data_IF_478745120512
#
_entry.id   IF_478745120512
#
_cell.length_a   1.000
_cell.length_b   1.000
_cell.length_c   1.000
_cell.angle_alpha   90.00
_cell.angle_beta   90.00
_cell.angle_gamma   90.00
#
_symmetry.space_group_name_H-M   'P 1'
#
loop_
_entity.id
_entity.type
_entity.pdbx_description
1 polymer ?
#
# COMPACT_ATOMS: atom_id res chain seq x y z
N UNK A 1 -20.24 -34.28 16.31
CA UNK A 1 -19.73 -32.93 16.35
C UNK A 1 -18.07 -33.62 15.42
N UNK A 2 -18.33 -33.05 14.88
CA UNK A 2 -16.37 -32.97 13.69
C UNK A 2 -16.14 -34.29 13.29
N UNK A 3 -17.43 -34.68 12.58
CA UNK A 3 -17.28 -35.87 11.80
C UNK A 3 -16.04 -36.03 10.91
N UNK A 4 -15.49 -34.52 10.18
CA UNK A 4 -14.58 -34.76 9.28
C UNK A 4 -13.21 -34.75 9.99
N UNK A 5 -13.01 -35.26 11.35
CA UNK A 5 -11.88 -34.91 11.95
C UNK A 5 -11.13 -36.26 12.51
N UNK A 6 -11.20 -37.07 12.09
CA UNK A 6 -10.93 -38.77 12.19
C UNK A 6 -9.94 -39.00 11.09
N UNK A 7 -8.68 -39.56 11.56
CA UNK A 7 -8.29 -40.41 11.20
C UNK A 7 -7.86 -41.57 11.46
N UNK A 8 -7.80 -42.84 11.37
CA UNK A 8 -7.64 -44.19 11.58
C UNK A 8 -6.56 -44.94 11.12
N UNK A 9 -5.06 -45.39 11.04
CA UNK A 9 -4.02 -46.17 11.03
C UNK A 9 -4.66 -47.40 11.49
N UNK A 10 -4.97 -48.59 10.79
CA UNK A 10 -5.23 -49.71 10.92
C UNK A 10 -5.00 -50.81 10.14
N UNK A 11 -5.45 -52.21 10.29
CA UNK A 11 -5.25 -53.56 9.69
C UNK A 11 -5.93 -54.37 10.19
N UNK A 12 -5.73 -56.18 9.62
CA UNK A 12 -6.65 -57.06 10.20
C UNK A 12 -6.08 -57.21 11.63
N UNK A 13 -7.39 -57.81 12.22
CA UNK A 13 -7.41 -58.06 13.53
C UNK A 13 -6.72 -59.38 14.20
N UNK A 14 -6.21 -60.10 12.93
CA UNK A 14 -5.20 -61.30 13.44
C UNK A 14 -3.71 -61.18 13.68
N UNK A 15 -3.23 -60.10 12.84
CA UNK A 15 -1.94 -60.09 12.77
C UNK A 15 -1.90 -58.81 13.97
N UNK A 16 -2.57 -58.04 15.17
CA UNK A 16 -2.24 -57.23 16.10
C UNK A 16 -1.42 -58.28 17.39
N UNK A 17 -2.16 -59.77 17.19
CA UNK A 17 -1.18 -60.34 18.41
C UNK A 17 0.46 -60.73 18.25
N UNK A 18 1.00 -60.22 16.93
CA UNK A 18 2.13 -60.12 16.09
C UNK A 18 3.21 -59.08 16.77
N UNK A 19 2.21 -58.13 16.92
CA UNK A 19 3.00 -56.73 17.40
C UNK A 19 3.12 -56.70 18.75
N UNK A 20 2.59 -57.37 19.75
CA UNK A 20 3.00 -57.13 21.46
C UNK A 20 3.93 -58.58 21.48
N UNK A 21 4.19 -59.37 20.85
CA UNK A 21 4.97 -60.52 20.83
C UNK A 21 6.15 -60.01 20.44
N UNK A 22 6.55 -59.20 19.18
CA UNK A 22 7.81 -58.79 18.40
C UNK A 22 8.36 -57.38 19.61
N UNK A 23 7.10 -56.61 20.34
CA UNK A 23 7.49 -55.04 20.91
C UNK A 23 8.01 -56.20 22.35
N UNK A 24 7.71 -57.34 22.95
CA UNK A 24 8.33 -57.65 23.79
C UNK A 24 9.56 -58.15 23.43
N UNK A 25 9.65 -58.76 22.16
CA UNK A 25 11.36 -58.76 22.47
C UNK A 25 11.95 -57.69 22.10
N UNK A 26 11.74 -56.77 21.60
CA UNK A 26 12.88 -55.35 22.08
C UNK A 26 12.78 -55.07 23.44
N UNK A 27 11.79 -55.35 23.47
CA UNK A 27 11.76 -54.47 25.39
C UNK A 27 12.86 -55.41 26.09
N UNK A 28 12.58 -56.68 26.24
CA UNK A 28 13.71 -57.60 26.84
C UNK A 28 14.66 -57.38 26.67
N UNK A 29 15.06 -57.67 25.48
CA UNK A 29 16.59 -56.83 24.96
C UNK A 29 16.94 -56.12 25.23
N UNK A 30 16.26 -54.98 25.43
CA UNK A 30 16.53 -53.15 25.81
C UNK A 30 17.01 -53.31 27.57
N UNK A 31 15.85 -54.11 27.77
CA UNK A 31 16.40 -54.35 29.50
C UNK A 31 17.78 -54.82 30.19
N UNK A 32 17.49 -56.19 29.22
CA UNK A 32 19.35 -56.79 28.84
C UNK A 32 20.53 -55.93 28.38
N UNK A 33 20.25 -54.80 27.92
CA UNK A 33 20.86 -53.96 27.28
C UNK A 33 21.39 -52.62 28.52
N UNK A 34 20.59 -52.98 29.27
CA UNK A 34 21.02 -51.87 30.62
C UNK A 34 21.70 -52.59 32.06
N UNK A 35 21.66 -53.56 31.64
CA UNK A 35 22.66 -54.51 32.68
C UNK A 35 23.43 -55.55 32.66
N UNK A 36 23.97 -55.47 31.04
CA UNK A 36 25.19 -55.86 30.18
C UNK A 36 26.36 -55.00 29.87
N UNK A 37 27.74 -54.92 30.79
CA UNK A 37 28.80 -53.88 30.02
C UNK A 37 29.16 -54.57 29.17
N UNK A 38 29.91 -53.19 28.36
CA UNK A 38 30.15 -53.15 27.17
C UNK A 38 31.65 -54.39 26.84
N UNK A 39 32.64 -54.87 28.69
CA UNK A 39 32.89 -56.07 28.04
C UNK A 39 32.69 -57.44 28.42
N UNK A 40 31.34 -57.87 28.46
CA UNK A 40 30.63 -58.95 28.60
C UNK A 40 31.10 -59.83 27.25
N UNK A 41 31.43 -61.45 27.71
CA UNK A 41 31.44 -62.20 26.55
C UNK A 41 29.83 -62.12 25.30
N UNK A 42 28.99 -62.15 26.19
CA UNK A 42 28.14 -62.27 25.27
C UNK A 42 27.50 -60.53 24.59
N UNK A 43 27.78 -59.87 24.78
CA UNK A 43 27.43 -58.22 24.61
C UNK A 43 27.68 -58.17 22.70
N UNK A 44 28.31 -59.22 22.02
CA UNK A 44 28.14 -59.24 20.29
C UNK A 44 26.71 -59.53 20.29
N UNK A 45 26.67 -60.90 20.46
CA UNK A 45 25.30 -61.64 20.85
C UNK A 45 24.12 -60.75 20.85
N UNK A 46 24.26 -60.07 22.09
CA UNK A 46 23.49 -59.03 22.63
C UNK A 46 23.21 -57.82 21.06
N UNK A 47 23.91 -57.03 20.86
CA UNK A 47 23.87 -56.29 19.82
C UNK A 47 23.27 -57.13 18.71
N UNK A 48 23.53 -57.97 18.44
CA UNK A 48 23.25 -58.77 16.67
C UNK A 48 21.41 -59.06 17.15
N UNK A 49 21.17 -59.87 18.53
CA UNK A 49 19.46 -60.16 18.71
C UNK A 49 18.98 -58.72 18.63
N UNK A 50 19.68 -57.63 18.89
CA UNK A 50 18.76 -56.22 19.36
C UNK A 50 19.21 -55.55 18.34
N UNK A 51 19.66 -55.50 17.35
CA UNK A 51 19.37 -55.42 15.58
C UNK A 51 18.38 -55.91 14.78
N UNK A 52 18.61 -57.45 15.07
CA UNK A 52 17.26 -58.60 14.64
C UNK A 52 15.67 -57.79 14.97
N UNK A 53 15.68 -58.04 16.23
CA UNK A 53 14.21 -57.77 16.95
C UNK A 53 13.93 -56.15 16.66
N UNK A 54 14.92 -55.58 16.47
CA UNK A 54 14.67 -53.68 15.86
C UNK A 54 13.72 -54.19 14.71
N UNK A 55 14.62 -54.74 13.78
CA UNK A 55 13.99 -55.18 12.10
C UNK A 55 12.91 -55.73 12.30
N UNK A 56 12.84 -56.87 13.03
CA UNK A 56 11.83 -57.77 12.91
C UNK A 56 9.89 -56.91 13.54
N UNK A 57 10.80 -56.04 14.79
CA UNK A 57 9.51 -55.54 15.29
C UNK A 57 8.91 -54.25 13.76
N UNK A 58 9.91 -53.85 13.14
CA UNK A 58 9.82 -52.65 12.22
C UNK A 58 8.95 -53.47 11.31
N UNK A 59 9.76 -54.50 10.43
CA UNK A 59 8.49 -55.47 9.64
C UNK A 59 6.94 -55.86 10.31
N UNK A 60 7.11 -56.22 12.05
CA UNK A 60 5.66 -56.46 11.68
C UNK A 60 4.86 -55.60 11.86
N UNK A 61 5.17 -54.39 12.87
CA UNK A 61 4.57 -52.97 12.58
C UNK A 61 4.02 -52.72 11.13
N UNK A 62 4.87 -52.41 10.17
CA UNK A 62 4.46 -52.15 8.76
C UNK A 62 3.39 -53.22 7.78
N UNK A 63 3.58 -54.34 8.19
CA UNK A 63 2.76 -55.70 7.98
C UNK A 63 1.23 -54.99 8.31
N UNK A 64 1.62 -54.82 9.78
CA UNK A 64 -0.07 -54.71 10.16
C UNK A 64 -0.79 -53.64 10.21
N UNK A 65 -0.44 -52.30 10.00
CA UNK A 65 -0.85 -51.74 9.99
C UNK A 65 -0.83 -50.73 8.36
N UNK A 66 -1.78 -51.75 7.32
CA UNK A 66 -2.08 -51.29 6.21
C UNK A 66 -2.75 -50.53 5.38
N UNK A 67 -3.60 -50.13 6.25
CA UNK A 67 -4.93 -49.07 5.76
C UNK A 67 -5.38 -48.10 6.29
N UNK A 68 -5.66 -47.41 6.07
CA UNK A 68 -6.05 -45.67 6.43
C UNK A 68 -7.58 -46.06 6.44
N UNK A 69 -8.28 -45.46 7.42
CA UNK A 69 -9.71 -44.95 7.54
C UNK A 69 -10.22 -43.66 7.52
N UNK A 70 -10.69 -42.99 6.62
CA UNK A 70 -11.09 -41.69 7.03
C UNK A 70 -12.76 -41.18 6.61
N UNK A 71 -13.19 -40.40 6.97
CA UNK A 71 -14.65 -39.96 6.58
C UNK A 71 -14.71 -39.41 5.73
N UNK A 72 -16.10 -39.88 4.54
CA UNK A 72 -16.50 -39.68 3.46
C UNK A 72 -17.67 -39.94 3.12
N UNK A 73 -18.15 -39.57 1.90
CA UNK A 73 -19.80 -39.86 1.66
C UNK A 73 -19.80 -40.96 0.79
N UNK A 74 -21.14 -41.76 0.60
CA UNK A 74 -21.32 -43.11 -0.26
C UNK A 74 -22.96 -43.15 -0.46
N UNK A 75 -23.19 -42.90 -1.21
CA UNK A 75 -24.90 -42.46 -1.93
C UNK A 75 -25.77 -41.92 -0.60
N UNK A 76 -24.74 -40.60 -0.33
CA UNK A 76 -25.50 -39.75 0.80
C UNK A 76 -25.22 -39.86 2.16
N UNK A 77 -24.66 -41.10 2.26
CA UNK A 77 -24.71 -41.41 4.10
C UNK A 77 -23.12 -41.36 3.80
N UNK A 78 -22.93 -40.94 5.56
CA UNK A 78 -21.67 -40.23 6.01
C UNK A 78 -20.92 -42.06 6.32
N UNK A 79 -19.63 -42.12 5.73
CA UNK A 79 -19.18 -43.64 5.94
C UNK A 79 -17.65 -43.06 6.34
N UNK A 80 -17.09 -44.31 6.83
CA UNK A 80 -15.35 -44.89 7.12
C UNK A 80 -15.06 -45.22 5.73
N UNK A 81 -14.71 -44.58 4.76
CA UNK A 81 -13.09 -45.17 3.65
C UNK A 81 -12.10 -45.30 4.13
N UNK A 82 -12.14 -46.74 3.70
CA UNK A 82 -10.95 -47.67 3.60
C UNK A 82 -10.02 -47.19 2.79
N UNK A 83 -8.55 -46.59 2.39
CA UNK A 83 -7.83 -46.73 1.53
C UNK A 83 -6.51 -47.83 1.68
N UNK A 84 -5.84 -48.30 0.98
CA UNK A 84 -4.62 -49.10 1.40
C UNK A 84 -3.36 -48.07 1.49
N UNK A 85 -2.55 -48.33 2.61
CA UNK A 85 -1.37 -47.09 3.26
C UNK A 85 -0.44 -47.46 1.92
N UNK A 86 -0.33 -46.67 0.97
CA UNK A 86 1.29 -46.74 -0.14
C UNK A 86 2.41 -47.53 0.49
N UNK A 87 2.79 -48.94 0.42
CA UNK A 87 3.61 -49.59 0.61
C UNK A 87 5.02 -49.08 -0.28
N UNK A 88 5.03 -48.20 -1.20
CA UNK A 88 6.21 -48.02 -2.20
C UNK A 88 7.10 -46.82 -1.32
N UNK A 89 8.14 -47.18 -0.77
CA UNK A 89 9.36 -46.20 0.09
C UNK A 89 10.58 -46.31 -1.18
N UNK A 90 11.04 -44.94 -1.06
CA UNK A 90 12.71 -44.84 -1.85
C UNK A 90 13.76 -45.40 -1.08
N UNK A 91 14.71 -46.32 -1.51
CA UNK A 91 15.36 -47.30 -0.91
C UNK A 91 16.53 -46.20 -0.37
N UNK A 92 16.60 -44.95 -0.82
CA UNK A 92 17.66 -44.22 -0.28
C UNK A 92 17.61 -43.06 0.51
N UNK A 93 16.16 -43.45 1.76
CA UNK A 93 15.99 -42.42 2.99
C UNK A 93 15.30 -43.41 3.87
N UNK A 94 15.96 -42.19 4.91
CA UNK A 94 15.12 -43.35 6.03
C UNK A 94 13.41 -43.04 6.60
N UNK A 95 12.97 -44.32 7.09
CA UNK A 95 11.54 -44.26 6.55
C UNK A 95 10.79 -43.83 7.67
N UNK A 96 9.74 -43.04 6.72
CA UNK A 96 8.94 -41.97 7.42
C UNK A 96 7.48 -42.27 7.09
N UNK A 97 6.94 -42.51 7.88
CA UNK A 97 5.56 -43.28 8.28
C UNK A 97 5.15 -41.78 8.01
N UNK A 98 4.95 -41.03 8.12
CA UNK A 98 3.98 -39.81 8.28
C UNK A 98 4.65 -39.35 6.61
N UNK A 99 5.22 -39.33 5.96
CA UNK A 99 5.59 -39.22 4.44
C UNK A 99 4.30 -39.58 3.87
N UNK A 100 4.17 -41.25 4.32
CA UNK A 100 3.37 -42.30 3.63
C UNK A 100 2.09 -42.27 3.49
N UNK A 101 1.86 -41.41 4.97
CA UNK A 101 0.36 -41.18 5.26
C UNK A 101 -0.16 -40.24 4.41
N UNK A 102 0.65 -39.01 4.80
CA UNK A 102 0.58 -37.83 3.76
C UNK A 102 0.47 -38.23 2.01
N UNK A 103 1.47 -39.12 1.45
CA UNK A 103 1.52 -39.93 -0.06
C UNK A 103 -0.20 -40.24 -0.11
N UNK A 104 -0.20 -41.26 1.00
CA UNK A 104 -1.45 -42.10 0.48
C UNK A 104 -2.96 -41.07 0.18
N UNK A 105 -2.95 -39.79 1.31
CA UNK A 105 -4.06 -38.93 1.51
C UNK A 105 -4.18 -38.01 0.01
N UNK A 106 -2.56 -38.00 -0.62
CA UNK A 106 -3.07 -36.95 -1.66
C UNK A 106 -3.67 -37.53 -2.78
N UNK A 107 -2.85 -38.92 -2.98
CA UNK A 107 -3.44 -39.96 -4.34
C UNK A 107 -4.86 -39.69 -4.40
N UNK A 108 -5.34 -40.37 -5.30
CA UNK A 108 -6.81 -40.15 -5.75
C UNK A 108 -7.56 -41.61 -4.54
N UNK A 109 -8.41 -41.59 -4.19
CA UNK A 109 -9.44 -40.81 -4.04
C UNK A 109 -8.65 -39.52 -2.84
N UNK A 110 -8.54 -37.92 -3.23
CA UNK A 110 -7.89 -37.13 -2.62
C UNK A 110 -8.70 -36.82 -1.46
N UNK A 111 -8.12 -37.39 -0.27
CA UNK A 111 -8.36 -36.56 0.61
C UNK A 111 -8.19 -35.32 1.17
N UNK A 112 -6.33 -35.46 1.39
CA UNK A 112 -5.55 -34.04 1.59
C UNK A 112 -5.08 -33.45 0.38
N UNK A 113 -4.97 -32.36 0.59
CA UNK A 113 -4.59 -31.11 -0.07
C UNK A 113 -3.15 -30.50 0.81
N UNK A 114 -2.33 -30.35 0.44
CA UNK A 114 -1.08 -29.42 0.25
C UNK A 114 -0.90 -28.41 -0.32
N UNK A 115 -1.23 -28.17 -0.96
CA UNK A 115 -0.92 -27.00 -2.10
C UNK A 115 -2.07 -26.03 -2.31
N UNK A 116 -2.86 -25.31 -1.60
CA UNK A 116 -4.42 -25.02 -1.41
C UNK A 116 -4.28 -23.81 -3.05
N UNK A 117 -3.36 -22.71 -3.18
CA UNK A 117 -3.63 -22.16 -4.28
C UNK A 117 -3.46 -22.77 -5.69
N UNK A 118 -3.17 -23.36 -5.81
CA UNK A 118 -2.69 -24.87 -7.42
C UNK A 118 -3.81 -25.31 -7.40
N UNK A 119 -5.08 -25.40 -6.20
CA UNK A 119 -6.39 -26.47 -6.50
C UNK A 119 -7.27 -25.45 -5.97
N UNK A 120 -6.90 -24.16 -6.19
CA UNK A 120 -8.15 -22.69 -5.45
C UNK A 120 -9.31 -23.40 -6.28
N UNK A 121 -9.18 -23.57 -7.49
CA UNK A 121 -10.75 -23.49 -7.92
C UNK A 121 -11.74 -24.15 -7.87
N UNK A 122 -10.82 -25.75 -7.55
CA UNK A 122 -11.89 -26.90 -6.87
C UNK A 122 -11.59 -26.99 -5.34
N UNK A 123 -11.23 -26.50 -4.87
CA UNK A 123 -11.19 -26.37 -3.60
C UNK A 123 -12.46 -25.26 -2.97
N UNK A 124 -12.28 -24.06 -4.15
CA UNK A 124 -13.61 -23.04 -3.98
C UNK A 124 -14.61 -23.20 -3.99
N UNK A 125 -15.22 -24.37 -5.48
CA UNK A 125 -16.35 -24.70 -5.51
C UNK A 125 -17.37 -25.88 -4.70
N UNK A 126 -16.26 -26.40 -3.94
CA UNK A 126 -16.27 -27.19 -2.79
C UNK A 126 -17.56 -26.87 -1.49
N UNK A 127 -16.60 -25.37 -1.27
CA UNK A 127 -16.59 -24.53 0.02
C UNK A 127 -17.30 -24.26 -0.73
N UNK A 128 -17.62 -23.40 -1.42
CA UNK A 128 -18.97 -22.70 -2.21
C UNK A 128 -20.61 -23.72 -2.03
N UNK A 129 -20.05 -25.13 -2.61
CA UNK A 129 -21.08 -25.75 -2.89
C UNK A 129 -21.66 -26.77 -0.84
N UNK A 130 -20.68 -26.90 -0.37
CA UNK A 130 -20.66 -27.21 0.95
C UNK A 130 -20.75 -26.65 2.31
N UNK A 131 -19.72 -25.76 2.59
CA UNK A 131 -20.07 -24.25 3.68
C UNK A 131 -20.92 -23.86 3.02
N UNK A 132 -20.71 -22.81 2.04
CA UNK A 132 -21.53 -21.23 1.63
C UNK A 132 -23.35 -21.92 1.62
N UNK A 133 -23.04 -23.63 1.01
CA UNK A 133 -24.49 -23.91 0.51
C UNK A 133 -25.19 -23.16 -0.03
N UNK A 134 -26.61 -22.85 0.24
CA UNK A 134 -27.52 -22.00 -0.89
C UNK A 134 -27.40 -20.98 -0.36
N UNK A 135 -26.75 -20.41 0.65
CA UNK A 135 -26.81 -18.92 1.08
C UNK A 135 -25.39 -18.13 0.23
N UNK A 136 -25.69 -17.08 0.08
CA UNK A 136 -24.87 -16.42 -0.27
C UNK A 136 -23.66 -15.41 0.64
N UNK A 137 -24.24 -15.46 1.66
CA UNK A 137 -23.72 -14.68 2.82
C UNK A 137 -23.53 -15.94 4.12
N UNK A 138 -22.49 -15.99 4.65
CA UNK A 138 -21.94 -17.00 6.03
C UNK A 138 -21.01 -16.23 6.67
N UNK A 139 -21.21 -16.76 7.74
CA UNK A 139 -20.39 -16.24 9.31
C UNK A 139 -18.92 -17.34 8.93
N UNK A 140 -17.68 -16.79 9.07
CA UNK A 140 -16.53 -17.27 8.85
C UNK A 140 -16.38 -18.54 9.78
N UNK A 141 -16.64 -18.54 10.84
CA UNK A 141 -16.85 -19.26 12.31
C UNK A 141 -18.27 -20.40 11.71
N UNK A 142 -18.90 -19.95 11.07
CA UNK A 142 -20.11 -21.04 10.88
C UNK A 142 -19.22 -21.75 9.53
N UNK A 143 -18.73 -21.34 8.82
CA UNK A 143 -17.73 -22.05 7.01
C UNK A 143 -16.62 -22.87 7.95
N UNK A 144 -15.88 -22.21 8.96
CA UNK A 144 -14.49 -23.25 9.93
C UNK A 144 -16.01 -24.62 10.42
N UNK A 145 -16.51 -24.20 11.03
CA UNK A 145 -17.93 -25.57 11.88
C UNK A 145 -17.78 -26.53 10.85
N UNK A 146 -18.25 -25.86 10.03
CA UNK A 146 -18.98 -26.78 8.61
C UNK A 146 -17.89 -27.67 7.92
N UNK A 147 -16.91 -26.88 7.67
CA UNK A 147 -15.76 -27.71 7.27
C UNK A 147 -15.07 -28.97 8.36
N UNK A 148 -15.12 -28.66 9.76
CA UNK A 148 -14.91 -29.54 11.03
C UNK A 148 -16.44 -31.16 10.79
N UNK A 149 -17.48 -30.45 10.25
CA UNK A 149 -18.48 -31.11 10.06
C UNK A 149 -18.66 -32.33 8.42
N UNK A 150 -18.46 -31.46 7.84
CA UNK A 150 -19.06 -32.02 6.67
C UNK A 150 -17.94 -33.12 5.85
N UNK A 151 -18.00 -34.27 6.35
CA UNK A 151 -16.98 -35.33 5.78
C UNK A 151 -16.75 -35.27 3.99
N UNK A 152 -17.60 -35.01 3.21
CA UNK A 152 -17.28 -34.70 1.97
C UNK A 152 -15.34 -33.88 1.28
N UNK A 153 -15.70 -32.29 2.85
CA UNK A 153 -14.49 -31.26 2.27
C UNK A 153 -13.45 -32.14 2.68
N UNK A 154 -12.35 -32.45 2.02
CA UNK A 154 -10.63 -32.73 1.94
C UNK A 154 -10.31 -32.05 3.05
N UNK A 155 -9.26 -32.56 3.49
CA UNK A 155 -8.45 -31.58 4.69
C UNK A 155 -7.50 -30.77 3.96
N UNK A 156 -7.12 -30.03 4.49
CA UNK A 156 -6.58 -28.79 4.28
C UNK A 156 -5.23 -28.48 5.37
N UNK A 157 -3.90 -27.88 4.96
CA UNK A 157 -3.10 -27.64 5.96
C UNK A 157 -3.52 -26.91 6.91
N UNK A 158 -3.05 -26.83 8.08
CA UNK A 158 -2.76 -25.45 8.98
C UNK A 158 -3.24 -24.26 8.17
N UNK A 159 -4.26 -23.24 8.47
CA UNK A 159 -4.61 -22.16 7.72
C UNK A 159 -5.03 -22.09 6.71
N UNK A 160 -4.92 -23.24 6.02
CA UNK A 160 -5.49 -23.81 4.37
C UNK A 160 -6.47 -22.96 4.33
N UNK A 161 -7.61 -23.15 4.70
CA UNK A 161 -9.09 -22.27 4.76
C UNK A 161 -8.79 -21.18 4.93
N UNK A 162 -8.36 -20.44 5.73
CA UNK A 162 -7.81 -19.42 5.60
C UNK A 162 -7.04 -18.83 4.38
N UNK A 163 -5.72 -19.50 3.96
CA UNK A 163 -5.44 -19.15 2.38
C UNK A 163 -6.44 -19.33 1.18
N UNK A 164 -7.33 -19.85 1.49
CA UNK A 164 -8.46 -20.25 0.43
C UNK A 164 -8.95 -19.39 0.36
N UNK A 165 -9.58 -18.92 1.62
CA UNK A 165 -10.27 -17.33 1.73
C UNK A 165 -9.44 -16.02 1.36
N UNK A 166 -8.55 -15.97 1.99
CA UNK A 166 -7.37 -14.78 0.86
C UNK A 166 -6.92 -14.97 0.04
N UNK A 167 -6.95 -15.93 -0.99
CA UNK A 167 -6.76 -15.78 -2.78
C UNK A 167 -8.36 -15.45 -3.04
N UNK A 168 -9.53 -16.27 -2.26
CA UNK A 168 -10.97 -16.11 -3.19
C UNK A 168 -10.76 -14.52 -2.58
N UNK A 169 -10.65 -13.46 -2.02
CA UNK A 169 -10.57 -12.12 -1.55
C UNK A 169 -9.87 -11.60 -2.98
N UNK A 170 -8.66 -12.22 -2.86
CA UNK A 170 -7.43 -11.55 -3.82
C UNK A 170 -7.88 -11.45 -5.27
N UNK A 171 -8.58 -13.03 -5.30
CA UNK A 171 -9.01 -12.93 -6.71
C UNK A 171 -10.28 -12.23 -6.48
N UNK A 172 -11.23 -11.87 -6.08
CA UNK A 172 -12.47 -10.42 -6.02
C UNK A 172 -13.89 -11.68 -6.19
N UNK A 173 -13.30 -12.71 -5.70
CA UNK A 173 -14.82 -13.83 -6.26
C UNK A 173 -15.47 -14.17 -4.81
N UNK A 174 -14.74 -13.96 -3.31
CA UNK A 174 -15.68 -13.82 -2.36
C UNK A 174 -14.88 -12.44 -1.80
N UNK A 175 -15.64 -11.90 -0.58
CA UNK A 175 -15.41 -10.59 -0.01
C UNK A 175 -15.73 -11.40 1.59
N UNK A 176 -14.96 -10.02 2.59
CA UNK A 176 -15.07 -10.36 3.79
C UNK A 176 -15.40 -8.87 4.19
N UNK A 177 -16.76 -9.01 4.86
CA UNK A 177 -17.89 -7.31 4.89
C UNK A 177 -17.61 -7.07 6.29
N UNK A 178 -16.22 -7.47 6.93
CA UNK A 178 -16.09 -6.80 7.92
C UNK A 178 -16.45 -6.95 9.36
N UNK A 179 -17.64 -7.30 9.44
CA UNK A 179 -18.61 -7.99 10.42
C UNK A 179 -18.70 -9.26 10.76
N UNK A 180 -17.04 -10.22 10.37
CA UNK A 180 -16.93 -11.42 10.44
C UNK A 180 -17.88 -12.32 9.68
N UNK A 181 -18.27 -11.48 8.43
CA UNK A 181 -20.05 -12.43 7.31
C UNK A 181 -18.30 -12.02 6.56
N UNK A 182 -18.57 -13.23 5.93
CA UNK A 182 -18.02 -13.61 4.44
C UNK A 182 -18.90 -13.77 3.38
N UNK A 183 -19.38 -13.12 1.62
CA UNK A 183 -20.04 -13.39 1.31
C UNK A 183 -19.06 -13.93 -0.46
N UNK A 184 -19.63 -14.97 -0.84
CA UNK A 184 -19.26 -15.58 -1.99
C UNK A 184 -19.69 -14.80 -3.72
N UNK A 185 -20.55 -13.98 -3.30
CA UNK A 185 -21.08 -13.19 -4.33
C UNK A 185 -20.96 -11.62 -3.91
N UNK A 186 -19.15 -11.12 -4.08
CA UNK A 186 -18.89 -9.94 -4.14
C UNK A 186 -19.79 -8.85 -4.20
N UNK A 187 -20.52 -7.86 -4.46
CA UNK A 187 -21.18 -6.91 -5.23
C UNK A 187 -20.47 -6.21 -6.23
N UNK A 188 -20.45 -5.76 -7.45
CA UNK A 188 -19.83 -4.86 -8.13
C UNK A 188 -19.85 -3.52 -7.82
N UNK A 189 -18.23 -3.49 -7.64
CA UNK A 189 -18.38 -1.71 -7.00
C UNK A 189 -17.93 -0.95 -8.36
N UNK A 190 -17.55 0.40 -8.42
CA UNK A 190 -17.39 1.74 -9.41
C UNK A 190 -16.37 1.74 -9.15
N UNK A 191 -15.27 1.98 -10.49
CA UNK A 191 -14.27 2.43 -10.68
C UNK A 191 -13.79 3.98 -10.23
N UNK A 192 -12.99 4.19 -9.37
CA UNK A 192 -12.44 5.46 -9.21
C UNK A 192 -10.99 5.89 -10.01
N UNK A 193 -10.31 6.93 -9.80
CA UNK A 193 -9.19 7.38 -10.01
C UNK A 193 -9.17 8.02 -8.95
N UNK A 194 -7.84 8.35 -8.66
CA UNK A 194 -6.91 8.66 -7.29
C UNK A 194 -5.87 9.68 -8.14
N UNK A 195 -6.03 11.02 -8.06
CA UNK A 195 -5.03 11.93 -8.83
C UNK A 195 -3.88 12.59 -7.72
N UNK A 196 -2.67 12.43 -7.51
CA UNK A 196 -1.73 13.43 -6.96
C UNK A 196 -0.93 13.94 -7.94
N UNK A 197 -0.97 14.99 -7.02
CA UNK A 197 0.67 15.99 -7.70
C UNK A 197 1.60 15.66 -7.17
N UNK A 198 2.90 15.15 -7.74
CA UNK A 198 3.77 15.13 -7.33
C UNK A 198 5.29 15.95 -7.76
N UNK A 199 4.62 17.11 -8.65
CA UNK A 199 5.25 18.59 -8.77
C UNK A 199 4.20 19.23 -8.46
N UNK A 200 4.42 20.96 -8.34
CA UNK A 200 3.86 21.51 -8.97
C UNK A 200 4.43 22.70 -10.79
N UNK A 201 3.65 22.72 -10.92
CA UNK A 201 3.54 23.73 -11.99
C UNK A 201 5.23 24.15 -12.12
N UNK A 202 5.67 23.56 -13.05
CA UNK A 202 7.47 24.24 -13.82
C UNK A 202 6.89 25.24 -14.42
N UNK A 203 8.29 26.55 -15.00
CA UNK A 203 8.40 27.35 -15.51
C UNK A 203 7.77 27.08 -16.93
N UNK A 204 6.97 26.34 -17.83
CA UNK A 204 6.44 26.22 -18.88
C UNK A 204 4.88 25.65 -18.55
N UNK A 205 4.93 25.57 -17.11
CA UNK A 205 3.16 25.02 -16.40
C UNK A 205 3.30 23.72 -16.59
N UNK A 206 3.85 22.50 -16.69
CA UNK A 206 4.07 21.41 -16.54
C UNK A 206 4.13 20.55 -15.65
N UNK A 207 3.24 19.73 -15.13
CA UNK A 207 2.75 19.20 -13.84
C UNK A 207 3.05 17.71 -13.73
N UNK A 208 3.50 16.96 -13.12
CA UNK A 208 3.89 15.69 -12.92
C UNK A 208 2.51 15.10 -12.25
N UNK A 209 1.55 13.90 -12.46
CA UNK A 209 0.84 13.35 -11.56
C UNK A 209 1.02 12.21 -11.63
N UNK A 210 0.93 12.21 -10.40
CA UNK A 210 0.47 10.21 -10.28
C UNK A 210 -1.00 10.21 -10.22
N UNK A 211 -1.34 8.90 -10.70
CA UNK A 211 -2.31 8.26 -11.41
C UNK A 211 -3.09 7.08 -10.72
N UNK A 212 -3.32 6.37 -9.49
CA UNK A 212 -4.14 5.36 -8.66
C UNK A 212 -5.61 4.96 -9.38
N UNK A 213 -5.45 3.79 -9.77
CA UNK A 213 -6.92 3.36 -9.85
C UNK A 213 -7.72 2.66 -8.58
N UNK A 214 -8.45 2.51 -8.01
CA UNK A 214 -9.82 1.98 -7.11
C UNK A 214 -10.34 1.16 -7.55
N UNK A 215 -11.05 0.19 -6.96
CA UNK A 215 -11.84 -1.04 -7.74
C UNK A 215 -11.61 -1.40 -9.07
N UNK A 216 -10.58 -1.26 -9.32
CA UNK A 216 -10.49 -1.67 -11.11
C UNK A 216 -9.65 -3.38 -11.46
N UNK A 217 -9.22 -3.85 -10.61
CA UNK A 217 -8.92 -5.12 -10.53
C UNK A 217 -7.41 -4.77 -10.46
N UNK A 218 -6.57 -6.67 -10.75
CA UNK A 218 -5.14 -6.03 -10.80
C UNK A 218 -4.47 -5.87 -11.87
N UNK A 219 -5.02 -5.14 -12.75
CA UNK A 219 -4.23 -5.26 -14.01
C UNK A 219 -5.56 -3.74 -14.37
N UNK A 220 -5.34 -2.67 -13.98
CA UNK A 220 -6.09 -1.50 -14.09
C UNK A 220 -5.94 -0.94 -15.69
N UNK A 221 -6.97 -0.29 -16.55
CA UNK A 221 -6.90 0.25 -17.81
C UNK A 221 -7.46 1.97 -17.39
N UNK A 222 -6.36 2.83 -17.23
CA UNK A 222 -6.67 4.22 -17.42
C UNK A 222 -6.62 4.93 -18.61
N UNK A 223 -7.38 5.48 -19.51
CA UNK A 223 -7.60 6.18 -19.88
C UNK A 223 -7.45 7.60 -19.46
N UNK A 224 -7.05 8.62 -20.24
CA UNK A 224 -6.73 9.82 -20.36
C UNK A 224 -7.25 10.84 -21.69
N UNK A 225 -7.90 12.04 -21.28
CA UNK A 225 -7.45 12.87 -22.11
C UNK A 225 -7.14 14.10 -21.64
N UNK A 226 -6.69 14.76 -22.02
CA UNK A 226 -6.13 16.60 -22.21
C UNK A 226 -7.20 17.31 -22.79
N UNK A 227 -7.60 18.61 -21.93
CA UNK A 227 -8.30 19.63 -22.46
C UNK A 227 -9.31 19.08 -23.24
N UNK A 228 -10.10 18.04 -22.76
CA UNK A 228 -11.16 17.80 -23.85
C UNK A 228 -11.75 16.37 -22.70
N UNK A 229 -13.19 15.44 -23.14
CA UNK A 229 -13.51 14.36 -22.62
C UNK A 229 -13.00 13.38 -22.61
N UNK A 230 -12.67 12.65 -21.89
CA UNK A 230 -11.90 10.85 -21.52
C UNK A 230 -13.58 9.80 -22.00
N UNK A 231 -12.90 9.21 -22.59
CA UNK A 231 -13.93 7.94 -23.16
C UNK A 231 -12.87 6.65 -23.50
N UNK A 232 -13.85 5.39 -22.86
CA UNK A 232 -13.03 4.43 -23.86
C UNK A 232 -12.48 4.36 -24.85
N UNK A 233 -12.51 4.73 -25.68
CA UNK A 233 -11.27 4.95 -26.75
C UNK A 233 -10.46 6.05 -27.05
N UNK A 234 -10.22 7.26 -25.45
CA UNK A 234 -9.49 7.83 -25.37
C UNK A 234 -7.51 6.50 -25.29
N UNK A 235 -6.49 7.39 -25.32
CA UNK A 235 -5.68 7.04 -25.38
C UNK A 235 -5.14 6.41 -23.87
N UNK A 236 -4.71 5.12 -23.58
CA UNK A 236 -4.25 4.79 -22.33
C UNK A 236 -3.00 5.31 -21.60
N UNK A 237 -2.99 5.56 -20.40
CA UNK A 237 -1.43 5.72 -19.50
C UNK A 237 -1.00 4.04 -19.14
N UNK A 238 0.43 4.91 -20.13
CA UNK A 238 1.42 3.16 -19.89
C UNK A 238 1.47 3.22 -18.84
N UNK A 239 2.05 4.04 -17.70
CA UNK A 239 2.44 4.23 -16.78
C UNK A 239 1.59 4.58 -15.81
N UNK A 240 1.86 5.01 -14.64
CA UNK A 240 0.68 5.50 -13.54
C UNK A 240 1.32 6.69 -13.44
N UNK A 241 2.07 7.46 -14.35
CA UNK A 241 2.53 8.66 -14.09
C UNK A 241 2.16 9.23 -15.13
N UNK A 242 1.87 11.10 -15.14
CA UNK A 242 1.48 11.51 -16.92
C UNK A 242 2.45 13.02 -16.71
N UNK A 243 3.03 13.65 -17.31
CA UNK A 243 3.81 15.03 -17.21
C UNK A 243 2.80 15.58 -18.04
N UNK A 244 1.91 16.71 -17.86
CA UNK A 244 1.16 17.63 -18.91
C UNK A 244 0.87 19.10 -18.24
N UNK A 245 0.95 19.47 -19.55
CA UNK A 245 0.87 21.10 -19.93
C UNK A 245 -1.11 21.55 -19.97
N UNK A 246 -1.75 20.13 -19.79
CA UNK A 246 -3.04 20.97 -20.02
C UNK A 246 -3.78 21.51 -18.97
N UNK A 247 -4.48 22.51 -19.27
CA UNK A 247 -5.28 22.83 -18.19
C UNK A 247 -6.22 22.11 -17.58
N UNK A 248 -6.93 21.51 -17.97
CA UNK A 248 -7.83 20.23 -18.03
C UNK A 248 -6.75 18.53 -18.12
N UNK A 249 -7.25 17.59 -17.14
CA UNK A 249 -7.52 16.37 -17.79
C UNK A 249 -8.56 15.59 -16.88
N UNK A 250 -9.07 14.62 -18.10
CA UNK A 250 -9.75 13.97 -17.35
C UNK A 250 -9.26 12.45 -17.49
N UNK A 251 -9.63 11.74 -16.66
CA UNK A 251 -9.05 10.39 -16.05
C UNK A 251 -10.16 9.26 -16.11
N UNK A 252 -10.45 8.14 -16.61
CA UNK A 252 -11.29 6.70 -16.38
C UNK A 252 -10.42 5.88 -16.45
N UNK A 253 -11.18 4.97 -15.38
CA UNK A 253 -10.41 4.15 -15.07
C UNK A 253 -11.49 2.95 -15.60
N UNK A 254 -10.40 1.54 -16.20
CA UNK A 254 -11.98 0.56 -16.81
C UNK A 254 -11.13 -0.93 -16.11
N UNK A 255 -11.98 -1.89 -15.88
CA UNK A 255 -11.79 -3.23 -14.65
C UNK A 255 -11.68 -3.87 -16.21
N UNK A 256 -10.70 -4.33 -16.66
CA UNK A 256 -10.82 -5.25 -17.73
C UNK A 256 -11.68 -6.82 -17.43
N UNK A 257 -11.47 -7.07 -16.26
CA UNK A 257 -12.44 -8.22 -16.13
C UNK A 257 -13.31 -8.33 -16.11
N UNK A 258 -14.19 -6.80 -15.95
CA UNK A 258 -15.58 -6.53 -16.26
C UNK A 258 -15.83 -7.16 -14.51
N UNK A 259 -15.57 -7.72 -13.70
CA UNK A 259 -16.16 -7.17 -12.31
C UNK A 259 -16.37 -6.39 -11.88
N UNK A 260 -15.94 -5.14 -11.83
CA UNK A 260 -16.52 -3.69 -11.62
C UNK A 260 -16.86 -2.86 -12.48
N UNK A 261 -17.79 -1.91 -12.03
CA UNK A 261 -18.70 -1.01 -13.05
C UNK A 261 -17.33 0.23 -13.65
N UNK A 262 -17.51 0.56 -14.68
CA UNK A 262 -17.02 1.68 -14.99
C UNK A 262 -17.62 3.02 -14.15
N UNK A 263 -16.77 2.98 -13.66
CA UNK A 263 -17.17 5.23 -13.12
C UNK A 263 -17.03 6.28 -14.04
N UNK A 264 -17.46 7.29 -13.01
CA UNK A 264 -17.22 8.33 -13.99
C UNK A 264 -16.21 8.93 -14.22
N UNK A 265 -16.08 9.97 -14.93
CA UNK A 265 -14.01 10.67 -15.32
C UNK A 265 -14.00 11.53 -13.88
N UNK A 266 -12.39 11.16 -13.59
CA UNK A 266 -11.74 11.96 -12.24
C UNK A 266 -11.34 13.32 -13.54
N UNK A 267 -11.77 14.34 -12.95
CA UNK A 267 -11.21 15.61 -14.11
C UNK A 267 -9.97 16.30 -12.74
N UNK A 268 -8.73 16.49 -13.39
CA UNK A 268 -7.99 17.42 -12.47
C UNK A 268 -7.59 18.77 -13.50
N UNK A 269 -7.28 19.41 -12.79
CA UNK A 269 -6.68 21.03 -13.11
C UNK A 269 -5.79 21.70 -12.94
N UNK A 270 -5.00 22.16 -13.76
CA UNK A 270 -3.85 22.80 -13.41
C UNK A 270 -3.83 24.45 -12.97
N UNK A 271 -2.95 25.02 -12.40
CA UNK A 271 -2.52 26.10 -12.27
C UNK A 271 -2.02 27.11 -13.24
N UNK A 272 -2.58 28.00 -13.29
CA UNK A 272 -1.86 29.18 -14.12
C UNK A 272 -0.44 29.20 -13.26
N UNK A 273 0.52 29.83 -13.76
CA UNK A 273 1.62 30.51 -13.02
C UNK A 273 2.34 31.80 -13.84
N UNK A 274 1.98 33.08 -13.29
CA UNK A 274 2.39 34.33 -13.47
C UNK A 274 3.97 34.61 -13.35
N UNK A 275 4.57 34.53 -14.27
CA UNK A 275 6.08 35.47 -14.23
C UNK A 275 6.42 36.43 -14.67
N UNK A 276 7.54 37.07 -14.41
CA UNK A 276 8.00 38.27 -14.69
C UNK A 276 9.25 37.74 -15.41
N UNK A 277 9.90 38.82 -16.07
CA UNK A 277 11.12 39.00 -16.27
C UNK A 277 11.64 40.42 -16.44
N UNK A 278 12.68 40.66 -16.02
CA UNK A 278 12.71 42.59 -15.59
C UNK A 278 14.14 42.55 -15.72
N UNK A 279 14.38 43.87 -16.68
CA UNK A 279 15.34 44.29 -17.09
C UNK A 279 15.51 45.71 -16.59
N UNK A 280 16.37 45.76 -15.33
CA UNK A 280 16.62 46.86 -14.34
C UNK A 280 17.38 48.23 -15.28
N UNK A 281 18.18 48.11 -16.29
CA UNK A 281 18.74 48.77 -17.27
C UNK A 281 17.65 50.34 -17.69
N UNK A 282 16.76 48.86 -18.58
CA UNK A 282 15.71 49.88 -19.31
C UNK A 282 14.70 49.94 -18.67
N UNK A 283 14.34 49.22 -17.30
CA UNK A 283 13.28 49.17 -16.64
C UNK A 283 12.52 48.37 -17.45
N UNK A 284 12.42 48.05 -18.33
CA UNK A 284 11.02 47.35 -19.05
C UNK A 284 10.85 45.84 -18.41
N UNK A 285 9.88 45.53 -18.35
CA UNK A 285 8.94 44.51 -17.00
C UNK A 285 8.24 43.01 -18.64
N UNK A 286 8.67 42.07 -18.85
CA UNK A 286 7.78 41.19 -19.48
C UNK A 286 7.62 40.17 -18.81
N UNK A 287 6.17 39.88 -19.23
CA UNK A 287 4.83 39.12 -18.47
C UNK A 287 4.85 37.98 -18.95
N UNK A 288 4.67 37.01 -18.52
CA UNK A 288 4.05 35.73 -18.83
C UNK A 288 3.46 34.81 -17.76
N UNK A 289 2.34 33.80 -18.73
CA UNK A 289 2.03 32.76 -18.36
C UNK A 289 1.97 32.03 -18.65
N UNK A 290 2.14 30.63 -17.70
CA UNK A 290 1.83 29.66 -18.44
C UNK A 290 1.04 28.34 -17.68
N UNK A 291 0.56 27.50 -18.20
CA UNK A 291 1.12 27.04 -19.29
C UNK A 291 0.51 27.66 -20.89
N UNK A 292 -0.44 28.38 -20.50
CA UNK A 292 -1.38 29.30 -21.40
C UNK A 292 -2.38 30.03 -20.84
N UNK A 293 -2.53 31.46 -21.57
CA UNK A 293 -3.33 32.56 -21.02
C UNK A 293 -3.27 33.57 -21.24
N UNK A 294 -4.25 34.77 -21.09
CA UNK A 294 -4.51 36.02 -21.47
C UNK A 294 -3.73 36.96 -20.39
N UNK A 295 -3.16 38.01 -20.06
CA UNK A 295 -2.91 38.92 -18.87
C UNK A 295 -3.58 39.91 -19.15
N UNK A 296 -3.78 40.39 -17.80
CA UNK A 296 -4.43 41.81 -17.74
C UNK A 296 -3.95 42.61 -16.33
N UNK A 297 -3.35 43.48 -16.53
CA UNK A 297 -2.49 44.33 -15.51
C UNK A 297 -2.84 45.60 -15.19
N UNK A 298 -2.60 46.10 -13.62
CA UNK A 298 -2.66 47.73 -13.15
C UNK A 298 -1.59 48.05 -12.89
N UNK A 299 -1.14 49.45 -12.14
CA UNK A 299 -0.02 50.15 -11.88
C UNK A 299 -0.91 50.89 -10.77
N UNK A 300 -1.80 51.15 -11.03
CA UNK A 300 -2.33 52.12 -10.18
C UNK A 300 -2.87 51.47 -8.71
N UNK A 301 -2.66 50.27 -8.30
CA UNK A 301 -3.48 49.66 -7.46
C UNK A 301 -4.62 48.98 -7.44
N UNK A 302 -5.58 49.64 -8.62
CA UNK A 302 -7.22 48.72 -8.96
C UNK A 302 -7.05 47.39 -9.39
N UNK A 303 -8.01 46.59 -9.48
CA UNK A 303 -8.29 45.43 -9.38
C UNK A 303 -7.72 44.83 -10.92
N UNK A 304 -6.62 44.16 -10.95
CA UNK A 304 -6.13 43.64 -12.42
C UNK A 304 -6.85 43.20 -13.39
N UNK A 305 -8.22 42.80 -12.96
CA UNK A 305 -8.74 41.19 -13.86
C UNK A 305 -9.82 42.39 -14.65
N UNK A 306 -9.78 43.85 -14.34
CA UNK A 306 -10.39 44.90 -15.28
C UNK A 306 -9.38 45.78 -15.84
N UNK A 307 -8.48 44.96 -15.73
CA UNK A 307 -6.92 46.32 -15.69
C UNK A 307 -6.70 46.09 -17.39
N UNK A 308 -5.35 46.63 -18.08
CA UNK A 308 -5.05 46.88 -19.08
C UNK A 308 -4.74 45.07 -19.73
N UNK A 309 -5.14 45.10 -21.10
CA UNK A 309 -4.88 43.79 -22.03
C UNK A 309 -3.22 44.28 -21.40
N UNK A 310 -2.92 42.87 -21.57
CA UNK A 310 -0.95 42.67 -21.95
C UNK A 310 -0.68 42.32 -22.78
N UNK A 311 -0.03 43.49 -23.96
CA UNK A 311 0.38 42.90 -25.27
C UNK A 311 1.93 43.37 -26.18
N UNK A 312 2.30 44.13 -24.49
CA UNK A 312 4.12 44.77 -24.78
C UNK A 312 4.55 44.67 -23.78
N UNK A 313 5.47 44.53 -23.51
CA UNK A 313 6.91 44.07 -22.62
C UNK A 313 6.25 46.30 -21.95
N UNK A 314 5.91 46.29 -20.25
CA UNK A 314 6.12 47.23 -19.90
C UNK A 314 6.91 48.33 -18.71
N UNK A 315 7.11 49.61 -19.47
CA UNK A 315 8.41 50.17 -18.93
C UNK A 315 8.01 50.93 -17.55
N UNK A 316 8.46 50.82 -16.94
CA UNK A 316 8.31 51.17 -14.99
C UNK A 316 9.22 52.59 -15.21
N UNK A 317 8.65 53.59 -14.12
CA UNK A 317 9.07 54.69 -13.77
C UNK A 317 10.50 54.69 -12.78
N UNK A 318 10.57 55.98 -12.53
CA UNK A 318 12.66 55.28 -11.68
C UNK A 318 12.08 54.97 -10.48
N UNK A 319 11.30 55.11 -9.89
CA UNK A 319 10.45 55.04 -8.42
C UNK A 319 10.62 53.40 -8.10
N UNK A 320 10.09 53.28 -6.91
CA UNK A 320 9.83 52.32 -6.60
C UNK A 320 7.98 51.75 -7.04
N UNK A 321 7.95 50.84 -7.67
CA UNK A 321 6.61 50.58 -8.78
C UNK A 321 5.75 48.80 -8.15
N UNK A 322 4.71 48.64 -8.37
CA UNK A 322 3.98 47.80 -7.96
C UNK A 322 3.12 47.66 -9.41
N UNK A 323 2.99 46.23 -9.90
CA UNK A 323 2.41 45.97 -11.11
C UNK A 323 1.65 44.53 -10.32
N UNK A 324 0.09 44.44 -10.69
CA UNK A 324 -0.57 44.09 -10.09
C UNK A 324 -1.40 43.22 -11.66
N UNK A 325 -1.08 41.74 -11.73
CA UNK A 325 -1.17 40.75 -13.08
C UNK A 325 -2.63 40.33 -12.19
N UNK A 326 -3.30 39.92 -13.52
CA UNK A 326 -4.55 38.18 -13.45
C UNK A 326 -3.80 38.19 -14.80
N UNK A 327 -4.39 36.67 -14.74
CA UNK A 327 -4.18 35.75 -15.71
C UNK A 327 -5.07 35.01 -15.72
N UNK A 328 -6.16 34.76 -17.09
CA UNK A 328 -7.07 33.59 -16.92
C UNK A 328 -6.96 32.92 -18.23
N UNK A 329 -7.21 31.61 -18.33
CA UNK A 329 -7.43 30.81 -19.23
C UNK A 329 -8.30 29.78 -18.91
N UNK A 330 -9.58 29.43 -20.04
CA UNK A 330 -10.66 28.76 -20.02
C UNK A 330 -11.85 28.43 -18.55
N UNK A 331 -11.27 29.55 -17.63
CA UNK A 331 -11.79 29.20 -16.51
C UNK A 331 -11.00 29.28 -15.08
N UNK A 332 -10.01 28.90 -15.57
CA UNK A 332 -8.53 28.80 -14.26
C UNK A 332 -7.63 30.47 -14.52
N UNK A 333 -7.99 30.93 -13.00
CA UNK A 333 -7.37 32.03 -12.87
C UNK A 333 -6.54 32.43 -12.09
N UNK A 334 -5.53 33.25 -12.12
CA UNK A 334 -4.46 33.82 -11.08
C UNK A 334 -4.30 34.76 -11.05
N UNK A 335 -3.58 35.11 -9.73
CA UNK A 335 -3.56 36.90 -9.54
C UNK A 335 -1.82 36.86 -8.71
N UNK A 336 -1.59 37.73 -9.65
CA UNK A 336 0.36 37.68 -8.81
C UNK A 336 0.13 38.67 -8.63
N UNK A 337 1.06 39.97 -7.40
CA UNK A 337 1.36 41.04 -7.49
C UNK A 337 2.94 41.47 -7.77
N UNK A 338 3.48 42.00 -8.33
CA UNK A 338 5.36 42.05 -8.42
C UNK A 338 5.33 43.52 -7.96
N UNK A 339 6.82 43.85 -7.03
CA UNK A 339 7.04 45.04 -6.13
C UNK A 339 8.61 44.58 -7.13
N UNK A 340 8.63 45.98 -7.93
CA UNK A 340 10.16 46.44 -8.73
C UNK A 340 10.46 47.53 -7.42
N UNK A 341 11.99 47.77 -6.62
CA UNK A 341 12.61 48.71 -6.16
C UNK A 341 12.98 49.73 -7.75
N UNK A 342 13.07 51.23 -6.61
CA UNK A 342 13.73 52.17 -7.67
C UNK A 342 14.88 52.27 -8.01
N UNK A 343 15.56 52.57 -9.01
CA UNK A 343 17.02 52.25 -9.83
C UNK A 343 18.12 52.24 -8.95
N UNK A 344 18.44 50.90 -8.66
CA UNK A 344 19.99 51.56 -7.75
C UNK A 344 19.64 51.05 -6.26
N UNK A 345 18.49 50.30 -6.27
CA UNK A 345 18.02 50.03 -5.18
C UNK A 345 17.76 48.23 -4.79
N UNK A 346 19.02 47.71 -4.26
CA UNK A 346 18.70 46.45 -3.86
C UNK A 346 18.22 45.78 -2.83
N UNK A 347 17.99 46.73 -1.86
CA UNK A 347 17.15 46.33 -0.31
C UNK A 347 15.79 45.59 -0.94
N UNK A 348 15.59 45.15 0.13
CA UNK A 348 14.12 44.10 0.06
C UNK A 348 13.10 45.02 1.54
N UNK A 349 12.01 46.12 0.72
CA UNK A 349 11.85 47.04 1.29
C UNK A 349 10.29 46.25 2.46
N UNK A 350 10.48 45.59 3.37
CA UNK A 350 9.70 45.17 4.13
C UNK A 350 8.89 45.87 4.80
N UNK A 351 7.75 46.02 5.24
CA UNK A 351 6.62 46.97 6.11
C UNK A 351 6.89 46.31 7.02
N UNK A 352 7.78 46.86 8.04
CA UNK A 352 7.75 45.84 9.43
C UNK A 352 6.41 45.82 10.36
N UNK A 353 5.49 46.75 10.06
CA UNK A 353 4.35 46.64 11.31
C UNK A 353 2.89 46.30 10.24
N UNK A 354 2.72 45.79 8.95
CA UNK A 354 1.98 44.96 7.72
C UNK A 354 2.42 44.00 7.89
N UNK A 355 0.62 42.81 7.54
CA UNK A 355 1.07 41.36 7.17
C UNK A 355 2.12 41.46 6.02
N UNK A 356 2.64 40.59 5.90
CA UNK A 356 3.29 39.79 5.29
C UNK A 356 2.98 38.52 5.04
N UNK A 357 3.14 37.96 3.66
CA UNK A 357 3.11 36.79 2.85
C UNK A 357 4.58 36.31 1.58
N UNK A 358 4.88 35.47 2.51
CA UNK A 358 5.98 34.88 1.55
C UNK A 358 5.21 33.56 0.45
N UNK A 359 5.21 33.90 -0.44
CA UNK A 359 5.07 33.10 -1.44
C UNK A 359 6.59 32.56 -2.54
N UNK A 360 6.23 31.49 -2.59
CA UNK A 360 8.04 30.82 -3.76
C UNK A 360 7.45 29.96 -4.48
N UNK A 361 7.90 29.51 -5.59
CA UNK A 361 7.48 29.07 -6.79
C UNK A 361 8.09 27.54 -6.67
N UNK A 362 9.43 27.79 -5.90
CA UNK A 362 10.19 27.09 -5.30
C UNK A 362 10.15 26.67 -4.18
N UNK A 363 9.88 25.32 -3.32
CA UNK A 363 9.78 25.18 -1.84
C UNK A 363 10.93 25.39 -1.22
N UNK A 364 10.41 26.59 0.06
CA UNK A 364 11.63 26.93 0.72
C UNK A 364 11.66 25.24 1.67
N UNK A 365 13.13 25.29 1.98
CA UNK A 365 13.61 23.90 2.66
C UNK A 365 14.42 24.35 4.17
N UNK A 366 14.09 23.88 5.00
CA UNK A 366 13.95 23.77 6.30
C UNK A 366 15.41 21.97 6.00
N UNK A 367 16.49 22.43 6.11
CA UNK A 367 17.09 21.21 5.23
C UNK A 367 17.86 20.15 6.72
N UNK A 368 17.32 20.64 7.84
CA UNK A 368 17.97 19.60 9.15
C UNK A 368 16.67 19.96 9.82
N UNK A 369 16.90 18.91 11.07
CA UNK A 369 15.84 18.33 12.11
C UNK A 369 15.97 19.80 13.14
N UNK A 370 17.18 20.05 13.22
CA UNK A 370 17.31 21.51 14.00
C UNK A 370 16.34 22.57 13.75
N UNK A 371 16.77 22.70 12.34
CA UNK A 371 16.14 24.65 11.74
C UNK A 371 14.58 23.88 11.64
N UNK A 372 14.10 22.63 11.36
CA UNK A 372 12.68 21.97 11.22
C UNK A 372 11.89 22.60 12.59
N UNK A 373 12.63 21.84 14.00
CA UNK A 373 12.03 22.56 15.18
C UNK A 373 12.12 23.69 15.71
N UNK A 374 13.02 24.51 15.38
CA UNK A 374 13.48 25.90 15.48
C UNK A 374 12.65 26.92 14.90
N UNK A 375 12.72 26.28 13.92
CA UNK A 375 11.46 27.18 12.81
C UNK A 375 10.18 26.25 12.83
N UNK A 376 9.32 25.20 13.64
CA UNK A 376 7.90 25.23 14.25
C UNK A 376 8.04 25.92 15.04
N UNK A 377 9.04 25.98 16.03
CA UNK A 377 8.84 26.84 17.32
C UNK A 377 8.77 28.40 17.06
N UNK A 378 9.38 29.12 16.17
CA UNK A 378 9.26 30.54 15.89
C UNK A 378 7.96 30.76 15.27
N UNK A 379 7.71 29.51 14.18
CA UNK A 379 6.51 29.89 13.73
C UNK A 379 5.17 29.85 15.01
N UNK A 380 5.20 28.91 15.57
CA UNK A 380 4.28 29.22 16.82
C UNK A 380 4.41 29.85 17.92
N UNK A 381 5.14 30.39 18.53
CA UNK A 381 5.53 31.96 18.80
C UNK A 381 5.27 33.08 18.04
N UNK A 382 4.84 33.38 16.92
CA UNK A 382 5.30 34.36 16.32
C UNK A 382 3.30 34.36 15.31
N UNK A 383 2.33 32.64 15.73
CA UNK A 383 1.43 32.74 14.59
C UNK A 383 1.52 32.60 13.08
N UNK A 384 2.80 32.01 12.98
CA UNK A 384 3.09 31.55 11.62
C UNK A 384 2.10 30.36 10.68
N UNK A 385 1.43 30.91 9.80
CA UNK A 385 1.01 29.63 9.22
C UNK A 385 1.47 29.49 7.95
N UNK A 386 1.25 28.08 7.52
CA UNK A 386 2.10 27.51 5.99
C UNK A 386 0.90 26.76 5.26
N UNK A 387 0.97 27.21 3.85
CA UNK A 387 0.35 26.12 2.96
C UNK A 387 1.68 25.50 2.17
N UNK A 388 0.78 24.49 1.54
CA UNK A 388 1.61 23.71 0.52
C UNK A 388 3.08 22.76 1.52
N UNK A 389 2.94 22.54 2.26
CA UNK A 389 3.67 21.56 2.95
C UNK A 389 3.84 20.11 3.00
N UNK A 390 5.19 19.79 2.34
CA UNK A 390 5.69 18.52 2.55
C UNK A 390 7.07 18.46 3.74
N UNK A 391 6.16 17.31 4.49
CA UNK A 391 7.65 17.20 5.99
C UNK A 391 8.02 15.63 5.29
N UNK A 392 9.03 15.52 5.39
CA UNK A 392 9.68 14.05 5.02
C UNK A 392 10.26 13.73 6.42
N UNK A 393 10.40 12.55 7.17
CA UNK A 393 11.04 11.97 8.55
C UNK A 393 11.58 10.83 8.23
N UNK A 394 12.68 10.25 8.44
CA UNK A 394 13.29 9.45 8.19
C UNK A 394 14.15 9.41 6.83
N UNK A 395 14.69 7.98 6.35
CA UNK A 395 15.95 7.77 5.11
C UNK A 395 15.23 6.32 4.71
N UNK A 396 15.75 6.16 3.30
CA UNK A 396 15.22 4.80 2.61
C UNK A 396 16.07 3.95 4.04
N UNK A 397 15.69 2.65 4.23
CA UNK A 397 14.18 2.16 3.54
C UNK A 397 12.96 3.04 5.12
N UNK A 398 13.19 3.23 5.61
CA UNK A 398 12.48 3.97 6.68
C UNK A 398 11.95 5.21 6.96
N UNK A 399 11.14 5.65 5.57
CA UNK A 399 10.84 6.99 5.57
C UNK A 399 9.62 7.06 5.79
N UNK A 400 8.96 8.48 6.09
CA UNK A 400 7.87 8.76 6.01
C UNK A 400 7.43 10.16 5.41
N UNK A 401 6.61 10.37 4.46
CA UNK A 401 6.55 11.51 3.54
C UNK A 401 4.51 11.73 4.10
N UNK A 402 4.46 13.22 4.36
CA UNK A 402 3.61 14.01 4.67
C UNK A 402 3.51 14.89 4.09
N UNK A 403 2.30 15.11 2.46
CA UNK A 403 2.04 16.05 1.95
C UNK A 403 0.37 16.44 1.92
N UNK A 404 0.68 18.08 2.73
CA UNK A 404 -0.63 18.91 3.00
C UNK A 404 -0.65 19.91 1.81
N UNK A 405 -1.76 19.86 0.82
CA UNK A 405 -1.73 20.13 -0.04
C UNK A 405 -2.58 22.43 0.24
N UNK A 406 -2.99 22.44 -0.71
CA UNK A 406 -3.27 24.05 -0.57
C UNK A 406 -4.70 24.47 0.80
N UNK A 407 -3.92 23.88 1.81
CA UNK A 407 -4.46 24.11 2.85
C UNK A 407 -3.61 24.84 3.67
N UNK A 408 -4.30 26.16 4.61
CA UNK A 408 -3.51 26.91 5.84
C UNK A 408 -3.27 26.14 6.69
N UNK A 409 -1.63 25.87 7.47
CA UNK A 409 -1.65 24.97 8.59
C UNK A 409 -0.89 25.45 9.64
N UNK A 410 -1.69 25.60 10.68
CA UNK A 410 -0.90 26.32 11.91
C UNK A 410 0.91 25.34 12.29
N UNK A 411 1.67 26.35 12.96
CA UNK A 411 3.17 25.40 13.49
C UNK A 411 2.55 24.50 14.58
N UNK A 412 1.82 24.46 15.21
CA UNK A 412 1.49 23.92 16.32
C UNK A 412 0.89 22.34 16.11
N UNK A 413 0.26 22.02 14.85
CA UNK A 413 -0.88 21.08 14.28
C UNK A 413 0.86 20.21 13.59
N UNK A 414 1.57 21.09 12.92
CA UNK A 414 2.77 20.37 12.44
C UNK A 414 3.69 19.98 13.55
N UNK A 415 4.23 20.35 14.39
CA UNK A 415 4.67 20.16 15.63
C UNK A 415 4.08 18.85 16.28
N UNK A 416 3.10 18.73 16.59
CA UNK A 416 1.78 17.25 16.93
C UNK A 416 1.90 16.51 16.20
N UNK A 417 1.84 16.36 15.07
CA UNK A 417 1.93 15.52 13.89
C UNK A 417 3.44 15.16 13.91
N UNK A 418 4.59 15.51 13.66
CA UNK A 418 5.59 15.48 13.62
C UNK A 418 6.05 14.86 14.96
N UNK A 419 5.85 15.32 16.46
CA UNK A 419 5.95 14.13 17.37
C UNK A 419 5.31 12.89 17.20
N UNK A 420 4.31 12.24 16.85
CA UNK A 420 3.67 11.58 16.90
C UNK A 420 4.10 10.55 15.45
N UNK A 421 4.67 11.37 14.43
CA UNK A 421 4.86 10.40 13.48
C UNK A 421 6.81 10.05 13.53
N UNK A 422 7.35 10.53 14.44
CA UNK A 422 8.67 10.28 15.21
C UNK A 422 8.53 9.30 15.99
N UNK A 423 7.70 8.74 16.93
CA UNK A 423 7.18 7.83 17.68
C UNK A 423 7.84 6.39 16.90
N UNK A 424 7.38 6.11 15.51
CA UNK A 424 7.14 5.36 14.85
C UNK A 424 8.91 4.95 14.14
N UNK A 425 9.49 6.34 14.13
CA UNK A 425 11.03 6.15 13.85
C UNK A 425 12.18 6.33 14.97
N UNK A 426 13.39 5.65 14.72
CA UNK A 426 14.00 6.05 15.94
C UNK A 426 14.10 7.85 16.02
N UNK A 427 14.95 7.82 17.29
CA UNK A 427 15.27 9.43 17.41
C UNK A 427 15.80 10.16 16.51
N UNK A 428 16.83 9.48 16.06
CA UNK A 428 17.69 10.35 15.71
C UNK A 428 17.36 10.62 13.71
N UNK A 429 16.28 9.80 13.51
CA UNK A 429 15.71 10.27 12.15
C UNK A 429 15.69 11.82 11.86
N UNK A 430 16.49 11.74 10.62
CA UNK A 430 16.03 12.68 9.93
C UNK A 430 14.92 14.01 9.77
N UNK A 431 14.55 14.90 9.68
CA UNK A 431 13.34 15.99 9.74
C UNK A 431 13.51 16.66 8.49
N UNK A 432 12.86 16.76 7.55
CA UNK A 432 13.05 18.00 6.55
C UNK A 432 11.45 18.66 6.63
N UNK A 433 11.24 20.30 6.48
CA UNK A 433 10.17 20.53 6.35
C UNK A 433 10.48 21.55 5.32
N UNK A 434 9.35 21.51 3.74
CA UNK A 434 9.32 22.36 2.77
C UNK A 434 7.95 23.08 2.71
N UNK A 435 7.86 24.08 2.38
CA UNK A 435 6.58 24.74 2.62
C UNK A 435 6.59 25.78 1.29
N UNK A 436 5.46 26.41 0.35
CA UNK A 436 5.82 27.63 -0.73
C UNK A 436 5.25 28.39 -0.25
N UNK A 437 4.45 28.67 0.56
CA UNK A 437 3.69 29.97 1.22
C UNK A 437 3.66 29.75 3.08
N UNK A 438 4.05 30.78 3.42
CA UNK A 438 3.90 31.47 4.84
C UNK A 438 3.41 32.71 5.05
N UNK A 439 2.46 32.53 6.33
CA UNK A 439 1.75 33.83 6.20
C UNK A 439 2.23 34.47 7.61
N UNK A 440 2.42 35.14 7.69
CA UNK A 440 3.14 36.02 9.22
C UNK A 440 2.20 37.69 9.15
N UNK A 441 2.01 37.95 10.70
CA UNK A 441 0.86 38.53 11.20
C UNK A 441 1.59 39.93 10.90
N UNK A 442 3.34 40.50 11.35
CA UNK A 442 3.76 40.97 10.76
C UNK A 442 5.04 40.87 9.53
N UNK A 443 5.52 41.94 9.09
CA UNK A 443 6.85 42.02 8.03
C UNK A 443 8.17 41.84 8.85
N UNK A 444 7.57 42.69 10.31
CA UNK A 444 8.97 42.15 10.77
C UNK A 444 9.11 40.36 11.46
N UNK A 445 7.56 39.48 11.82
CA UNK A 445 8.03 38.45 11.82
C UNK A 445 8.46 38.00 10.48
N UNK A 446 8.21 38.03 9.37
CA UNK A 446 8.56 37.46 8.11
C UNK A 446 10.30 37.70 8.05
N UNK A 447 10.67 39.16 8.23
CA UNK A 447 12.25 38.97 8.36
C UNK A 447 12.86 38.18 9.45
N UNK A 448 12.72 38.05 10.67
CA UNK A 448 13.39 37.73 11.98
C UNK A 448 13.37 36.23 11.52
N UNK A 449 11.55 35.36 10.90
CA UNK A 449 11.66 33.56 10.79
C UNK A 449 12.66 33.41 9.54
N UNK A 450 12.78 34.43 8.35
CA UNK A 450 14.05 34.46 7.31
C UNK A 450 15.10 34.38 7.61
N UNK A 451 15.84 35.34 8.62
CA UNK A 451 16.92 35.35 9.34
C UNK A 451 17.34 34.47 10.13
N UNK A 452 16.35 33.87 10.93
CA UNK A 452 16.39 32.80 12.27
C UNK A 452 17.03 31.47 11.37
N UNK A 453 15.96 30.94 9.87
CA UNK A 453 16.44 30.01 9.51
C UNK A 453 17.30 29.94 8.41
N UNK A 454 18.12 30.68 7.87
CA UNK A 454 18.84 31.11 6.84
C UNK A 454 18.06 30.91 5.60
N UNK A 455 16.82 31.37 5.46
CA UNK A 455 15.79 31.65 3.83
C UNK A 455 16.16 33.08 3.42
N UNK A 456 16.57 32.67 1.69
CA UNK A 456 17.22 33.82 1.58
C UNK A 456 15.55 34.49 1.18
N UNK A 457 15.00 35.79 0.90
CA UNK A 457 14.36 36.17 0.01
C UNK A 457 14.64 36.99 -0.72
N UNK A 458 13.81 36.84 -2.09
CA UNK A 458 13.53 37.91 -3.37
C UNK A 458 12.52 38.66 -3.37
N UNK A 459 12.93 39.79 -3.64
CA UNK A 459 11.68 40.77 -4.13
C UNK A 459 10.28 40.43 -4.29
N UNK A 460 10.54 39.29 -5.72
CA UNK A 460 9.15 38.94 -6.41
C UNK A 460 9.01 37.83 -4.93
N UNK A 461 8.89 37.31 -3.98
CA UNK A 461 8.63 36.37 -3.04
C UNK A 461 7.29 37.22 -1.80
N UNK A 462 7.92 38.12 -2.05
CA UNK A 462 7.33 38.96 -0.41
C UNK A 462 6.32 39.55 -1.05
N UNK A 463 4.76 39.28 -0.51
CA UNK A 463 3.50 40.11 -0.55
C UNK A 463 3.35 40.65 0.61
N UNK A 464 3.08 42.27 0.57
CA UNK A 464 2.38 42.75 1.42
C UNK A 464 0.94 43.86 1.03
N UNK A 465 0.50 44.30 1.61
CA UNK A 465 -0.85 45.30 1.57
C UNK A 465 -0.37 46.54 1.75
#
# INVERSE_FOLDING_TARGET
PNKNNLLVLTGEKSLMASVEKSARHVYAVSKADEELPETHPQRKELDERKAQYAQDFQSTVLNVFDKLLFPGTQQNADILRAKALDSTYPSNESYNGAKQVVKTLTADPIKLYTQVPDNFDMLRARAEQLLFGNSDDARKTDLVDKLRQKTQMPWLPPNGFDLLIQEACQRGVWEDLGNGYMTKKPRPKTTQVVISEESSPDDTGAVRLKIDAVNSGGTPRIHYQEDGTVSTESPILSESVLTTKALRVQFLAVDPSGKNQTGVPATWTNRLTIRNKFDENTRKVELYVAPRGTIRYTTDGSEARNGTDYSQPLTLSEGDQTVYVFAECDGVEEKRTFQFAAKGRQEIDIKKDKPAQLFSPAPKRLDSSAKTHEGLKLAKEKGITFEQVTLQIGSSPKVIHLSLGEMRIHAEFLEKELASLQSLLTPDAPVILSFKKAYTPTGFDLEQFAKALGIELKIDEVIQE
#
